data_IF_549097999355
#
_entry.id   IF_549097999355
#
_cell.length_a   1.000
_cell.length_b   1.000
_cell.length_c   1.000
_cell.angle_alpha   90.00
_cell.angle_beta   90.00
_cell.angle_gamma   90.00
#
_symmetry.space_group_name_H-M   'P 1'
#
loop_
_entity.id
_entity.type
_entity.pdbx_description
1 polymer ?
#
# COMPACT_ATOMS: atom_id res chain seq x y z
N UNK A 1 -4.63 -11.85 2.08
CA UNK A 1 -5.18 -10.52 1.96
C UNK A 1 -4.16 -9.55 2.20
N UNK A 2 -3.33 -8.35 1.60
CA UNK A 2 -2.77 -7.51 2.77
C UNK A 2 -3.87 -6.58 3.14
N UNK A 3 -4.84 -6.30 3.02
CA UNK A 3 -6.49 -5.70 3.48
C UNK A 3 -6.98 -6.72 4.86
N UNK A 4 -7.27 -6.02 5.69
CA UNK A 4 -7.56 -7.28 5.93
C UNK A 4 -9.27 -6.61 6.00
N UNK A 5 -10.47 -8.17 5.55
CA UNK A 5 -11.57 -7.82 5.04
C UNK A 5 -11.97 -6.99 6.11
N UNK A 6 -12.44 -6.81 7.59
CA UNK A 6 -13.23 -5.77 8.22
C UNK A 6 -12.84 -4.72 8.24
N UNK A 7 -11.68 -4.33 7.77
CA UNK A 7 -10.94 -3.13 8.12
C UNK A 7 -11.14 -2.37 6.45
N UNK A 8 -11.60 -2.64 5.23
CA UNK A 8 -11.44 -2.29 4.18
C UNK A 8 -12.25 -1.20 4.28
N UNK A 9 -12.55 0.31 4.17
CA UNK A 9 -13.51 0.63 3.72
C UNK A 9 -15.09 -0.03 3.15
N UNK A 10 -16.24 -0.17 3.18
CA UNK A 10 -17.21 -0.33 2.58
C UNK A 10 -17.06 0.04 0.78
N UNK A 11 -17.28 -0.38 0.05
CA UNK A 11 -17.58 -0.15 -1.30
C UNK A 11 -15.90 0.29 -2.08
N UNK A 12 -16.13 1.32 -2.91
CA UNK A 12 -14.86 1.49 -3.61
C UNK A 12 -13.92 2.33 -2.29
N UNK A 13 -12.90 1.98 -2.84
CA UNK A 13 -11.34 3.05 -2.07
C UNK A 13 -10.77 2.83 -2.75
N UNK A 14 -9.55 3.98 -2.84
CA UNK A 14 -8.44 4.31 -3.33
C UNK A 14 -7.51 3.93 -2.50
N UNK A 15 -6.29 2.71 -2.35
CA UNK A 15 -5.13 3.02 -1.77
C UNK A 15 -3.46 3.44 -2.64
N UNK A 16 -3.20 4.30 -2.03
CA UNK A 16 -1.78 5.06 -2.63
C UNK A 16 -0.54 4.18 -1.52
N UNK A 17 0.61 3.73 -2.10
CA UNK A 17 1.60 3.54 -1.61
C UNK A 17 3.02 3.75 -2.47
N UNK A 18 3.93 3.96 -1.41
CA UNK A 18 5.37 4.29 -1.60
C UNK A 18 6.26 3.30 -1.39
N UNK A 19 6.65 2.64 -2.59
CA UNK A 19 8.08 2.04 -2.28
C UNK A 19 9.29 2.57 -3.02
N UNK A 20 10.52 2.67 -2.00
CA UNK A 20 11.61 2.89 -2.00
C UNK A 20 12.26 1.89 -2.96
N UNK A 21 13.41 2.71 -3.58
CA UNK A 21 13.80 2.06 -4.76
C UNK A 21 14.83 0.56 -4.10
N UNK A 22 14.51 0.38 -3.20
CA UNK A 22 15.10 -1.01 -2.19
C UNK A 22 13.79 -2.22 -2.27
N UNK A 23 12.35 -1.40 -2.33
CA UNK A 23 11.70 -2.34 -2.56
C UNK A 23 10.62 -2.16 -0.85
N UNK A 24 11.28 -1.16 0.18
CA UNK A 24 10.17 -1.35 1.35
C UNK A 24 8.92 0.05 1.10
N UNK A 25 8.17 -0.68 1.35
CA UNK A 25 6.89 0.44 1.64
C UNK A 25 7.25 1.40 2.81
N UNK A 26 7.51 2.71 2.03
CA UNK A 26 7.67 3.90 3.02
C UNK A 26 6.53 4.72 3.45
N UNK A 27 5.79 4.94 2.88
CA UNK A 27 4.29 5.19 2.54
C UNK A 27 3.14 4.49 2.18
N UNK A 28 1.95 5.08 3.02
CA UNK A 28 0.72 4.55 2.67
C UNK A 28 -0.54 5.46 2.87
N UNK A 29 -1.52 5.64 2.22
CA UNK A 29 -2.75 6.30 2.18
C UNK A 29 -3.95 5.61 1.96
N UNK A 30 -5.10 5.95 2.03
CA UNK A 30 -6.14 5.33 2.07
C UNK A 30 -7.04 6.32 1.97
N UNK A 31 -8.17 6.55 0.94
CA UNK A 31 -9.33 7.48 0.70
C UNK A 31 -10.71 6.43 0.58
N UNK A 32 -11.59 6.43 0.69
CA UNK A 32 -11.75 7.40 2.30
C UNK A 32 -10.81 6.40 3.81
N UNK A 33 -10.76 7.24 4.58
CA UNK A 33 -10.45 6.84 6.11
C UNK A 33 -11.22 5.27 6.01
N UNK A 34 -10.61 4.59 6.82
CA UNK A 34 -11.41 3.19 7.67
C UNK A 34 -11.99 4.12 8.31
N UNK A 35 -13.54 3.94 9.25
CA UNK A 35 -14.30 4.28 10.31
C UNK A 35 -13.45 3.65 11.81
N UNK A 36 -12.81 2.52 11.67
CA UNK A 36 -11.93 2.31 12.69
C UNK A 36 -10.67 2.32 12.57
N UNK A 37 -10.35 3.36 14.07
CA UNK A 37 -8.51 3.60 13.70
C UNK A 37 -7.77 2.60 13.68
N UNK A 38 -7.85 1.47 14.64
CA UNK A 38 -7.03 0.39 14.71
C UNK A 38 -7.08 -0.36 13.78
N UNK A 39 -7.72 -0.78 12.52
CA UNK A 39 -7.76 -0.88 11.18
C UNK A 39 -6.59 -0.47 10.18
N UNK A 40 -6.93 1.02 10.49
CA UNK A 40 -5.48 1.68 9.67
C UNK A 40 -4.21 1.02 10.19
N UNK A 41 -4.15 1.37 11.54
CA UNK A 41 -2.64 1.05 11.89
C UNK A 41 -2.30 -0.18 11.35
N UNK A 42 -3.35 -1.14 12.15
CA UNK A 42 -2.58 -2.81 11.43
C UNK A 42 -2.70 -3.15 9.60
N UNK A 43 -3.30 -2.37 9.18
CA UNK A 43 -3.18 -2.38 7.62
C UNK A 43 -2.04 -1.21 7.34
N UNK A 44 -1.79 -0.09 7.62
CA UNK A 44 -0.18 0.14 7.42
C UNK A 44 1.18 -0.59 7.86
N UNK A 45 0.70 -1.30 9.15
CA UNK A 45 1.87 -1.98 9.22
C UNK A 45 2.35 -3.53 8.48
N UNK A 46 0.86 -3.99 8.54
CA UNK A 46 1.15 -5.38 7.10
C UNK A 46 1.43 -4.60 5.84
N UNK A 47 0.91 -3.39 5.78
CA UNK A 47 1.63 -3.18 4.07
C UNK A 47 3.31 -2.61 4.25
N UNK A 48 3.78 -2.26 5.30
CA UNK A 48 4.95 -1.91 5.73
C UNK A 48 6.03 -2.96 6.17
N UNK A 49 5.65 -4.40 6.32
CA UNK A 49 6.09 -5.02 6.50
C UNK A 49 6.45 -6.27 5.22
N UNK A 50 5.94 -5.75 3.99
CA UNK A 50 5.76 -6.29 3.26
C UNK A 50 7.24 -5.30 2.08
N UNK A 51 7.88 -6.61 1.09
CA UNK A 51 9.19 -5.79 0.30
C UNK A 51 8.83 -6.63 -1.14
N UNK A 52 8.19 -5.33 -1.76
CA UNK A 52 8.34 -5.23 -3.40
C UNK A 52 9.40 -5.65 -3.89
N UNK A 53 9.42 -6.42 -5.31
CA UNK A 53 10.81 -6.20 -6.21
C UNK A 53 10.28 -5.23 -6.82
N UNK A 54 11.56 -4.31 -6.77
CA UNK A 54 11.72 -2.67 -7.23
C UNK A 54 11.57 -3.32 -9.01
N UNK A 55 10.54 -2.24 -10.01
CA UNK A 55 11.17 -1.71 -11.19
C UNK A 55 12.74 -1.38 -11.63
N UNK A 56 12.74 -1.65 -12.38
CA UNK A 56 14.39 -1.53 -12.89
C UNK A 56 14.26 -0.43 -14.12
N UNK A 57 15.26 0.36 -14.28
CA UNK A 57 15.75 1.07 -15.48
C UNK A 57 16.33 -0.01 -16.32
N UNK A 58 16.69 0.57 -17.47
CA UNK A 58 17.51 -0.18 -18.64
C UNK A 58 18.60 -0.75 -18.29
N UNK A 59 19.22 0.09 -17.60
CA UNK A 59 20.88 -0.47 -16.87
C UNK A 59 20.71 -1.32 -15.88
N UNK A 60 19.38 -1.93 -15.36
CA UNK A 60 19.65 -2.33 -14.05
C UNK A 60 19.28 -1.41 -12.51
N UNK A 61 19.16 -0.52 -12.52
CA UNK A 61 19.11 0.27 -11.35
C UNK A 61 17.71 0.51 -10.47
N UNK A 62 17.50 -0.20 -9.82
CA UNK A 62 16.04 -0.42 -9.00
C UNK A 62 15.39 1.63 -8.95
N UNK A 63 14.53 1.20 -8.90
CA UNK A 63 13.17 2.74 -9.06
C UNK A 63 12.60 2.92 -7.97
N UNK A 64 12.49 3.80 -7.22
CA UNK A 64 11.20 3.92 -6.45
C UNK A 64 9.91 4.42 -6.87
N UNK A 65 8.99 4.31 -6.75
CA UNK A 65 7.33 3.83 -7.77
C UNK A 65 6.15 4.22 -7.16
N UNK A 66 5.39 4.45 -7.20
CA UNK A 66 4.48 5.06 -6.66
C UNK A 66 3.26 4.10 -7.20
N UNK A 67 2.11 3.49 -6.01
CA UNK A 67 1.49 2.58 -6.75
C UNK A 67 -0.10 2.64 -6.52
N UNK A 68 -1.02 4.09 -7.53
CA UNK A 68 -2.31 3.94 -7.15
C UNK A 68 -3.26 2.75 -7.02
N UNK A 69 -3.95 2.26 -6.23
CA UNK A 69 -4.85 0.99 -6.09
C UNK A 69 -6.10 1.24 -6.20
N UNK A 70 -7.05 0.78 -7.24
CA UNK A 70 -8.30 1.11 -6.65
C UNK A 70 -9.37 -0.26 -6.45
N UNK A 71 -9.71 -0.21 -5.01
CA UNK A 71 -10.01 -1.32 -4.56
C UNK A 71 -12.31 -1.33 -4.34
N UNK A 72 -12.53 -2.83 -5.18
CA UNK A 72 -14.09 -2.38 -4.72
C UNK A 72 -14.29 -3.57 -3.56
N UNK A 73 -14.56 -3.56 -2.61
CA UNK A 73 -15.13 -4.62 -1.74
C UNK A 73 -16.46 -4.40 -1.43
#
# INVERSE_FOLDING_TARGET
MIVPPDCAPRGRYQLRFWVAADGRVTDVEIDPLPKDPSCRGDFVGRMKAYRFAPARTRDGQPVASIYPVQITR
#
